data_IF_401791418941
#
_entry.id   IF_401791418941
#
_cell.length_a   1.000
_cell.length_b   1.000
_cell.length_c   1.000
_cell.angle_alpha   90.00
_cell.angle_beta   90.00
_cell.angle_gamma   90.00
#
_symmetry.space_group_name_H-M   'P 1'
#
loop_
_entity.id
_entity.type
_entity.pdbx_description
1 polymer ?
#
# COMPACT_ATOMS: atom_id res chain seq x y z
N UNK A 1 -0.26 22.40 -2.00
CA UNK A 1 0.38 21.43 -0.68
C UNK A 1 -0.14 20.50 -1.40
N UNK A 2 0.82 19.47 -1.24
CA UNK A 2 1.32 18.14 -1.53
C UNK A 2 0.59 17.15 -0.01
N UNK A 3 -0.78 16.75 0.15
CA UNK A 3 -1.08 15.86 0.97
C UNK A 3 -0.22 14.84 1.26
N UNK A 4 -0.08 14.62 2.75
CA UNK A 4 1.21 13.32 3.39
C UNK A 4 0.59 12.44 2.50
N UNK A 5 -0.43 12.00 2.06
CA UNK A 5 -0.92 10.48 1.90
C UNK A 5 -0.44 10.54 -0.17
N UNK A 6 -0.61 11.79 -0.58
CA UNK A 6 0.38 11.90 -2.02
C UNK A 6 1.40 11.64 -1.81
N UNK A 7 2.32 12.34 -1.11
CA UNK A 7 3.85 12.15 -0.91
C UNK A 7 4.31 10.57 -0.18
N UNK A 8 2.86 9.93 0.32
CA UNK A 8 3.92 8.10 0.56
C UNK A 8 3.10 7.58 -0.78
N UNK A 9 2.10 7.79 -0.96
CA UNK A 9 1.51 7.17 -2.49
C UNK A 9 2.35 7.52 -3.96
N UNK A 10 2.92 8.74 -3.77
CA UNK A 10 4.40 9.01 -4.47
C UNK A 10 5.61 8.12 -4.45
N UNK A 11 5.99 7.98 -3.25
CA UNK A 11 7.18 7.50 -3.06
C UNK A 11 7.33 5.84 -3.56
N UNK A 12 5.85 5.46 -3.85
CA UNK A 12 5.36 3.85 -3.74
C UNK A 12 5.49 4.05 -5.20
N UNK A 13 5.01 4.98 -5.94
CA UNK A 13 5.02 4.86 -7.38
C UNK A 13 6.30 4.97 -7.71
N UNK A 14 6.22 3.70 -8.98
CA UNK A 14 6.93 3.26 -9.55
C UNK A 14 8.13 2.33 -8.97
N UNK A 15 8.41 2.21 -7.57
CA UNK A 15 9.61 1.21 -7.31
C UNK A 15 8.53 0.74 -5.98
N UNK A 16 8.86 -0.19 -5.87
CA UNK A 16 8.22 -1.02 -4.52
C UNK A 16 9.17 -0.73 -2.97
N UNK A 17 8.36 -0.66 -2.20
CA UNK A 17 9.79 -0.01 -1.11
C UNK A 17 9.27 -1.06 0.44
N UNK A 18 9.85 -1.02 1.05
CA UNK A 18 9.58 -1.68 2.20
C UNK A 18 9.25 -0.51 3.28
N UNK A 19 8.62 -0.60 4.49
CA UNK A 19 8.33 -0.12 5.52
C UNK A 19 9.51 0.69 6.27
N UNK A 20 10.49 0.27 6.59
CA UNK A 20 11.83 1.08 7.43
C UNK A 20 12.39 2.13 5.93
N UNK A 21 12.15 1.65 4.65
CA UNK A 21 12.75 2.43 3.71
C UNK A 21 11.62 3.59 3.54
N UNK A 22 10.52 3.24 3.30
CA UNK A 22 9.54 4.76 3.66
C UNK A 22 9.74 5.53 4.85
N UNK A 23 9.50 5.12 5.90
CA UNK A 23 9.85 5.78 7.09
C UNK A 23 11.07 6.82 6.65
N UNK A 24 12.62 6.16 6.15
CA UNK A 24 13.32 7.12 6.25
C UNK A 24 13.31 8.14 5.59
N UNK A 25 12.74 7.43 4.34
CA UNK A 25 12.26 8.39 3.22
C UNK A 25 11.63 9.69 3.38
N UNK A 26 10.54 9.49 4.11
CA UNK A 26 9.21 10.43 4.66
C UNK A 26 9.81 11.13 5.92
N UNK A 27 10.60 10.74 6.82
CA UNK A 27 11.46 11.08 7.71
C UNK A 27 10.43 11.39 8.81
N UNK A 28 9.78 10.04 9.29
CA UNK A 28 8.59 9.15 10.25
C UNK A 28 9.40 7.73 10.96
N UNK A 29 8.44 7.42 11.99
CA UNK A 29 8.65 6.36 12.40
C UNK A 29 8.05 5.24 11.38
N UNK A 30 8.25 4.18 11.67
CA UNK A 30 7.56 2.74 11.13
C UNK A 30 6.02 2.78 11.76
N UNK A 31 6.35 2.51 13.16
CA UNK A 31 4.68 2.49 13.95
C UNK A 31 4.12 4.01 13.41
N UNK A 32 4.07 5.05 12.93
CA UNK A 32 3.66 5.89 12.55
C UNK A 32 3.14 6.02 10.93
N UNK A 33 3.58 4.93 10.10
CA UNK A 33 3.31 4.78 9.37
C UNK A 33 2.53 3.94 9.30
N UNK A 34 2.40 2.82 9.91
CA UNK A 34 1.88 1.37 9.93
C UNK A 34 0.63 1.33 9.76
N UNK A 35 -0.33 2.25 10.71
CA UNK A 35 -2.03 2.67 10.60
C UNK A 35 -2.75 3.23 9.55
N UNK A 36 -1.65 4.00 8.89
CA UNK A 36 -1.97 4.98 7.50
C UNK A 36 -2.03 3.74 6.38
N UNK A 37 -0.80 2.89 6.36
CA UNK A 37 0.04 1.69 5.35
C UNK A 37 -1.39 0.56 5.64
N UNK A 38 -1.93 0.71 6.96
CA UNK A 38 -2.85 -0.66 7.36
C UNK A 38 -4.36 0.02 5.95
N UNK A 39 -4.85 1.32 6.70
CA UNK A 39 -5.75 1.45 6.10
C UNK A 39 -6.01 1.95 4.53
N UNK A 40 -4.14 2.30 3.68
CA UNK A 40 -4.24 2.27 2.33
C UNK A 40 -4.32 0.69 1.66
N UNK A 41 -3.86 -0.43 2.67
CA UNK A 41 -4.28 -1.66 2.02
C UNK A 41 -5.23 -2.18 2.09
N UNK A 42 -6.04 -2.03 3.40
CA UNK A 42 -7.30 -2.52 3.08
C UNK A 42 -8.00 -1.38 2.45
N UNK A 43 -8.00 -0.42 1.59
CA UNK A 43 -8.41 0.47 1.34
C UNK A 43 -8.05 0.30 -0.26
N UNK A 44 -7.48 -1.13 -0.79
CA UNK A 44 -6.69 -1.36 -2.08
C UNK A 44 -5.91 -0.34 -3.14
N UNK A 45 -5.25 0.78 -2.30
CA UNK A 45 -4.67 1.77 -3.04
C UNK A 45 -3.27 1.00 -2.89
N UNK A 46 -2.58 0.37 -1.68
CA UNK A 46 -1.32 -0.23 -1.51
C UNK A 46 -1.24 -1.90 -1.49
N UNK A 47 -0.75 -3.04 -2.18
CA UNK A 47 -0.55 -3.80 -2.00
C UNK A 47 1.16 -4.30 -1.49
N UNK A 48 1.25 -5.74 -1.09
CA UNK A 48 2.38 -6.29 -1.04
C UNK A 48 2.76 -6.77 -2.57
N UNK A 49 4.29 -6.36 -2.79
CA UNK A 49 5.09 -6.61 -4.02
C UNK A 49 5.48 -8.10 -3.20
N UNK A 50 4.66 -9.43 -3.91
CA UNK A 50 4.62 -10.57 -3.49
C UNK A 50 6.55 -10.88 -4.40
N UNK A 51 7.16 -11.46 -3.55
CA UNK A 51 8.53 -11.85 -3.78
C UNK A 51 8.11 -13.21 -3.65
N UNK A 52 7.45 -14.04 -4.65
CA UNK A 52 7.41 -15.40 -5.00
C UNK A 52 6.83 -16.12 -3.86
N UNK A 53 5.62 -15.93 -3.13
CA UNK A 53 4.73 -16.65 -2.30
C UNK A 53 4.00 -16.92 -3.28
N UNK A 54 3.12 -18.15 -3.97
CA UNK A 54 2.53 -18.45 -5.12
C UNK A 54 0.92 -18.28 -5.07
N UNK A 55 0.69 -17.62 -5.68
CA UNK A 55 -0.31 -18.17 -7.11
C UNK A 55 -1.87 -18.03 -5.85
N UNK A 56 -1.93 -17.20 -4.83
CA UNK A 56 -3.68 -17.79 -4.11
C UNK A 56 -4.44 -16.28 -5.17
N UNK A 57 -4.18 -17.01 -6.30
CA UNK A 57 -6.11 -16.79 -6.88
C UNK A 57 -6.88 -17.12 -6.38
N UNK A 58 -7.34 -15.69 -5.67
CA UNK A 58 -8.96 -15.58 -4.56
C UNK A 58 -9.76 -15.45 -6.29
N UNK A 59 -10.07 -16.31 -7.11
CA UNK A 59 -11.10 -16.13 -8.68
C UNK A 59 -12.34 -16.87 -7.92
N UNK A 60 -12.96 -16.35 -7.19
CA UNK A 60 -13.83 -16.63 -6.14
C UNK A 60 -14.51 -16.80 -4.97
N UNK A 61 -13.77 -16.15 -4.09
CA UNK A 61 -14.48 -16.14 -2.95
C UNK A 61 -15.97 -14.77 -2.85
N UNK A 62 -17.07 -16.31 -3.00
CA UNK A 62 -18.04 -16.18 -2.45
C UNK A 62 -18.71 -16.00 -0.92
N UNK A 63 -17.62 -15.90 -0.30
CA UNK A 63 -18.10 -15.60 1.60
C UNK A 63 -17.44 -14.54 1.79
N UNK A 64 -18.00 -13.03 1.56
CA UNK A 64 -17.72 -12.01 1.70
C UNK A 64 -17.57 -11.79 3.05
N UNK A 65 -18.68 -12.58 3.75
CA UNK A 65 -18.87 -12.37 5.34
C UNK A 65 -18.33 -13.12 6.59
N UNK A 66 -17.09 -14.06 5.75
CA UNK A 66 -16.58 -14.86 6.76
C UNK A 66 -14.46 -14.54 7.31
N UNK A 67 -14.29 -13.92 5.86
CA UNK A 67 -12.96 -13.33 6.15
C UNK A 67 -12.89 -12.21 7.42
N UNK A 68 -13.14 -12.83 8.48
CA UNK A 68 -12.67 -12.68 9.92
C UNK A 68 -12.11 -13.43 10.28
N UNK A 69 -10.58 -13.80 9.66
CA UNK A 69 -9.55 -14.58 10.08
C UNK A 69 -8.60 -14.58 8.69
N UNK A 70 -8.39 -13.55 8.80
CA UNK A 70 -6.46 -13.16 8.21
C UNK A 70 -5.96 -13.05 9.88
N UNK A 71 -5.14 -13.86 10.06
CA UNK A 71 -4.55 -14.00 11.28
C UNK A 71 -3.78 -12.78 11.49
N UNK A 72 -3.95 -12.27 13.53
CA UNK A 72 -3.44 -11.71 14.08
C UNK A 72 -1.50 -11.37 13.62
N UNK A 73 -1.53 -11.83 12.54
CA UNK A 73 0.00 -11.41 12.34
C UNK A 73 -0.03 -10.06 11.32
N UNK A 74 0.52 -9.00 12.28
CA UNK A 74 1.17 -7.51 11.38
C UNK A 74 1.39 -7.84 10.26
N UNK A 75 0.68 -7.62 9.20
CA UNK A 75 1.20 -7.76 7.64
C UNK A 75 2.20 -7.28 7.78
N UNK A 76 3.52 -8.36 7.65
CA UNK A 76 5.01 -7.69 7.58
C UNK A 76 5.02 -7.39 6.38
N UNK A 77 4.87 -6.02 6.47
CA UNK A 77 4.98 -4.99 4.76
C UNK A 77 6.87 -5.07 4.01
N UNK A 78 6.98 -6.06 4.09
CA UNK A 78 8.54 -6.86 3.63
C UNK A 78 8.69 -5.59 2.13
N UNK A 79 7.55 -5.42 1.46
CA UNK A 79 7.52 -4.90 0.60
C UNK A 79 6.25 -4.34 -0.07
N UNK A 80 5.58 -3.02 -0.14
CA UNK A 80 4.90 -2.64 -0.77
C UNK A 80 4.65 -2.07 -2.37
N UNK A 81 3.99 -2.32 -2.76
CA UNK A 81 3.62 -1.34 -3.80
C UNK A 81 2.28 -0.61 -4.39
N UNK A 82 2.20 0.61 -5.16
CA UNK A 82 0.67 0.95 -5.65
C UNK A 82 0.31 -0.14 -6.56
N UNK A 83 -1.09 -0.25 -6.16
CA UNK A 83 -2.07 -1.00 -6.77
C UNK A 83 -2.38 0.30 -7.93
N UNK A 84 -3.24 -0.23 -9.28
CA UNK A 84 -3.87 0.87 -10.39
C UNK A 84 -4.45 1.74 -9.86
N UNK A 85 -5.85 0.79 -8.81
CA UNK A 85 -5.88 1.95 -7.72
C UNK A 85 -5.72 3.15 -7.11
N UNK A 86 -4.68 3.01 -6.37
CA UNK A 86 -3.64 3.83 -5.87
C UNK A 86 -2.88 4.66 -6.85
N UNK A 87 -2.81 4.30 -7.93
CA UNK A 87 -1.91 5.10 -8.72
C UNK A 87 -2.90 6.14 -9.42
N UNK A 88 -4.40 5.82 -9.79
CA UNK A 88 -5.45 6.42 -10.33
C UNK A 88 -5.54 7.56 -9.01
N UNK A 89 -5.90 7.25 -7.69
CA UNK A 89 -5.54 7.68 -6.34
C UNK A 89 -4.74 9.04 -6.18
N UNK A 90 -3.45 8.81 -6.64
CA UNK A 90 -2.42 9.47 -6.59
C UNK A 90 -2.92 10.29 -7.63
N UNK A 91 -3.17 10.60 -8.96
CA UNK A 91 -2.92 11.39 -10.25
C UNK A 91 -4.60 11.79 -9.39
N UNK A 92 -5.60 11.72 -8.93
CA UNK A 92 -6.29 12.54 -8.32
C UNK A 92 -5.60 13.96 -7.49
N UNK A 93 -4.89 13.18 -6.64
CA UNK A 93 -4.44 14.25 -4.95
C UNK A 93 -3.52 14.83 -5.67
N UNK A 94 -2.56 14.12 -6.44
CA UNK A 94 -1.15 15.25 -7.49
C UNK A 94 -1.78 15.05 -8.86
N UNK A 95 -2.60 15.97 -9.42
CA UNK A 95 -2.13 16.49 -11.03
C UNK A 95 -0.80 17.13 -10.58
N UNK A 96 -0.19 16.17 -11.10
CA UNK A 96 1.35 16.72 -11.09
C UNK A 96 1.25 17.37 -12.90
N UNK A 97 1.71 18.58 -13.19
CA UNK A 97 1.76 18.22 -14.39
C UNK A 97 2.67 17.40 -15.55
N UNK A 98 1.98 16.81 -16.79
CA UNK A 98 2.68 16.18 -17.37
C UNK A 98 4.24 16.93 -18.39
N UNK A 99 5.03 16.05 -17.77
CA UNK A 99 6.11 17.13 -17.91
C UNK A 99 6.43 15.90 -19.85
#
# INVERSE_FOLDING_TARGET
>A
MTSPLATILGTLAGTPRTLPELSRQLGSTPEALEGMLRTLYTGGYVQEALQGQGDCSCNGCSLKSLCRNFGDETPEFHLLRLTERGEQYLRRLSPQPAR
#
